data_IF_114964820330
#
_entry.id   IF_114964820330
#
_cell.length_a   1.000
_cell.length_b   1.000
_cell.length_c   1.000
_cell.angle_alpha   90.00
_cell.angle_beta   90.00
_cell.angle_gamma   90.00
#
_symmetry.space_group_name_H-M   'P 1'
#
loop_
_entity.id
_entity.type
_entity.pdbx_description
1 polymer ?
#
# COMPACT_ATOMS: atom_id res chain seq x y z
N UNK A 1 14.92 -7.14 21.69
CA UNK A 1 13.99 -7.41 22.56
C UNK A 1 13.84 -8.47 21.53
N UNK A 2 12.96 -9.09 22.35
CA UNK A 2 12.25 -10.63 21.49
C UNK A 2 10.96 -9.86 21.39
N UNK A 3 10.07 -10.80 20.41
CA UNK A 3 8.62 -10.16 20.36
C UNK A 3 7.96 -11.72 20.08
N UNK A 4 6.76 -12.16 20.46
CA UNK A 4 5.85 -12.73 19.48
C UNK A 4 4.83 -12.58 17.91
N UNK A 5 5.05 -13.77 17.45
CA UNK A 5 3.78 -13.59 16.20
C UNK A 5 2.79 -13.90 16.24
N UNK A 6 1.67 -13.27 16.29
CA UNK A 6 0.47 -14.08 16.28
C UNK A 6 -0.75 -13.48 15.05
N UNK A 7 -1.94 -14.86 14.32
CA UNK A 7 -2.39 -14.06 13.75
C UNK A 7 -3.54 -13.59 14.48
N UNK A 8 -3.89 -12.33 13.45
CA UNK A 8 -5.56 -11.60 13.73
C UNK A 8 -6.18 -11.74 12.43
N UNK A 9 -7.79 -12.18 12.86
CA UNK A 9 -8.94 -12.15 11.75
C UNK A 9 -9.50 -10.72 12.22
N UNK A 10 -10.06 -10.32 11.18
CA UNK A 10 -11.04 -9.19 11.48
C UNK A 10 -12.46 -9.22 10.19
N UNK A 11 -13.72 -9.13 10.81
CA UNK A 11 -14.39 -9.21 10.12
C UNK A 11 -14.69 -7.68 8.77
N UNK A 12 -14.17 -8.11 7.31
CA UNK A 12 -14.27 -7.14 6.27
C UNK A 12 -15.35 -5.86 6.48
N UNK A 13 -15.70 -5.26 5.53
CA UNK A 13 -16.33 -4.63 5.85
C UNK A 13 -17.66 -4.94 4.54
N UNK A 14 -17.46 -5.85 3.80
CA UNK A 14 -17.83 -6.35 2.79
C UNK A 14 -18.78 -7.56 3.17
N UNK A 15 -19.09 -7.45 4.43
CA UNK A 15 -19.31 -8.41 5.95
C UNK A 15 -19.36 -10.10 5.25
N UNK A 16 -18.67 -10.34 3.52
CA UNK A 16 -18.33 -11.36 3.29
C UNK A 16 -17.17 -12.56 3.63
N UNK A 17 -16.25 -11.12 4.01
CA UNK A 17 -14.80 -12.10 3.75
C UNK A 17 -13.99 -11.31 5.24
N UNK A 18 -13.12 -12.76 5.55
CA UNK A 18 -12.69 -12.21 6.98
C UNK A 18 -11.19 -12.20 6.88
N UNK A 19 -10.56 -10.78 6.69
CA UNK A 19 -9.08 -9.85 6.93
C UNK A 19 -8.36 -11.08 7.68
N UNK A 20 -7.05 -12.06 6.59
CA UNK A 20 -6.23 -12.52 7.51
C UNK A 20 -4.95 -11.36 7.72
N UNK A 21 -5.02 -10.70 9.04
CA UNK A 21 -3.86 -10.41 9.42
C UNK A 21 -2.86 -10.92 10.38
N UNK A 22 -1.67 -10.12 10.78
CA UNK A 22 -0.37 -10.95 11.85
C UNK A 22 -0.14 -9.53 12.31
N UNK A 23 0.28 -9.80 13.72
CA UNK A 23 0.29 -8.73 14.67
C UNK A 23 1.85 -9.47 15.26
N UNK A 24 3.03 -8.54 15.17
CA UNK A 24 4.02 -8.62 15.90
C UNK A 24 4.51 -7.91 17.73
N UNK A 25 4.28 -8.71 18.56
CA UNK A 25 4.05 -8.14 19.90
C UNK A 25 5.32 -8.00 20.52
N UNK A 26 5.64 -7.10 20.93
CA UNK A 26 7.43 -7.16 21.57
C UNK A 26 7.65 -7.26 23.35
N UNK A 27 8.23 -7.97 23.58
CA UNK A 27 8.13 -8.34 25.05
C UNK A 27 8.46 -7.17 26.07
N UNK A 28 8.02 -6.34 26.79
CA UNK A 28 7.93 -5.30 27.57
C UNK A 28 6.98 -3.96 27.07
N UNK A 29 7.37 -2.94 27.61
CA UNK A 29 7.14 -1.71 27.43
C UNK A 29 6.67 -1.46 25.89
N UNK A 30 4.95 -1.38 25.26
CA UNK A 30 4.92 -0.86 24.05
C UNK A 30 5.25 0.67 23.67
N UNK A 31 5.50 1.24 22.62
CA UNK A 31 5.77 2.80 22.53
C UNK A 31 4.93 3.05 21.45
N UNK A 32 4.06 2.26 20.76
CA UNK A 32 3.08 2.35 19.53
C UNK A 32 2.68 1.62 18.62
N UNK A 33 2.00 1.40 17.79
CA UNK A 33 1.12 0.83 16.83
C UNK A 33 1.85 0.80 15.51
N UNK A 34 2.17 0.02 14.65
CA UNK A 34 2.76 0.41 13.56
C UNK A 34 1.74 -0.06 12.37
N UNK A 35 0.78 0.28 11.56
CA UNK A 35 0.02 -0.39 10.63
C UNK A 35 0.31 -0.20 9.49
N UNK A 36 0.22 -1.38 8.72
CA UNK A 36 1.30 -1.58 7.45
C UNK A 36 -0.44 -1.84 6.09
N UNK A 37 -0.20 -0.90 5.45
CA UNK A 37 -1.14 -1.43 4.59
C UNK A 37 -0.31 -2.20 2.88
N UNK A 38 -0.27 -2.81 2.27
CA UNK A 38 0.39 -3.28 1.57
C UNK A 38 0.07 -3.06 0.02
N UNK A 39 0.55 -3.23 -1.33
CA UNK A 39 -0.11 -2.93 -2.66
C UNK A 39 -0.18 -4.09 -3.40
N UNK A 40 -0.88 -3.77 -4.17
CA UNK A 40 -1.18 -4.76 -5.14
C UNK A 40 -0.86 -5.93 -5.54
N UNK A 41 -0.97 -7.17 -5.76
CA UNK A 41 -0.36 -8.08 -6.00
C UNK A 41 1.18 -8.75 -5.47
N UNK A 42 0.10 -8.75 -3.99
CA UNK A 42 1.22 -8.48 -2.81
C UNK A 42 0.38 -9.05 -1.48
N UNK A 43 1.48 -9.40 -0.47
CA UNK A 43 0.27 -9.97 0.91
C UNK A 43 1.22 -9.69 2.21
N UNK A 44 0.83 -8.98 3.23
CA UNK A 44 1.34 -8.45 4.25
C UNK A 44 2.65 -9.19 4.78
N UNK A 45 3.10 -10.47 4.80
CA UNK A 45 3.88 -11.32 5.22
C UNK A 45 4.83 -10.54 4.69
N UNK A 46 5.23 -9.97 3.38
CA UNK A 46 6.67 -9.68 2.52
C UNK A 46 7.25 -8.52 3.59
N UNK A 47 7.01 -8.32 4.39
CA UNK A 47 7.19 -6.87 5.27
C UNK A 47 7.38 -7.48 6.68
N UNK A 48 7.63 -8.87 6.91
CA UNK A 48 7.99 -9.42 8.12
C UNK A 48 9.46 -8.86 8.45
N UNK A 49 10.37 -8.19 7.65
CA UNK A 49 11.87 -7.54 7.87
C UNK A 49 11.56 -6.31 8.32
N UNK A 50 10.06 -5.77 7.91
CA UNK A 50 10.34 -4.16 8.50
C UNK A 50 9.37 -4.52 10.02
N UNK A 51 8.92 -5.63 10.24
CA UNK A 51 7.95 -6.05 11.27
C UNK A 51 8.89 -6.26 12.50
N UNK A 52 10.15 -7.08 12.41
CA UNK A 52 10.76 -7.46 13.06
C UNK A 52 11.79 -6.72 13.97
N UNK A 53 12.09 -5.93 12.42
CA UNK A 53 12.92 -4.41 12.97
C UNK A 53 12.58 -3.44 13.90
N UNK A 54 11.14 -3.12 14.28
CA UNK A 54 10.64 -1.98 14.49
C UNK A 54 9.35 -2.98 16.35
N UNK A 55 9.47 -4.15 15.88
CA UNK A 55 8.96 -5.05 17.40
C UNK A 55 10.18 -5.07 18.27
N UNK A 56 11.38 -5.80 17.50
CA UNK A 56 12.61 -5.30 18.46
C UNK A 56 12.90 -3.74 19.17
N UNK A 57 11.97 -3.26 18.54
CA UNK A 57 12.51 -1.20 19.47
C UNK A 57 11.11 -1.33 20.28
N UNK A 58 10.09 -2.47 20.52
CA UNK A 58 8.91 -2.01 21.19
C UNK A 58 7.68 -1.50 20.49
N UNK A 59 7.58 -1.38 19.02
CA UNK A 59 6.26 -1.28 19.05
C UNK A 59 5.86 -2.65 17.95
N UNK A 60 4.56 -2.48 18.46
CA UNK A 60 3.44 -3.49 17.57
C UNK A 60 3.59 -3.06 16.17
N UNK A 61 3.67 -4.25 15.43
CA UNK A 61 3.33 -4.23 13.88
C UNK A 61 2.47 -4.82 13.78
N UNK A 62 1.83 -4.58 12.55
CA UNK A 62 0.57 -5.26 12.52
C UNK A 62 0.02 -5.30 11.08
N UNK A 63 -0.58 -5.76 10.33
CA UNK A 63 -1.11 -5.49 9.22
C UNK A 63 -1.85 -6.58 8.35
N UNK A 64 -2.95 -6.42 7.49
CA UNK A 64 -3.79 -7.82 7.00
C UNK A 64 -3.65 -7.64 5.48
N UNK A 65 -3.93 -9.19 4.76
CA UNK A 65 -4.18 -9.41 3.48
C UNK A 65 -5.25 -8.70 3.12
N UNK A 66 -5.27 -7.43 2.03
CA UNK A 66 -6.29 -6.70 1.43
C UNK A 66 -7.25 -8.32 0.97
N UNK A 67 -8.47 -7.36 0.71
CA UNK A 67 -9.58 -7.83 0.05
C UNK A 67 -8.95 -8.63 -1.45
N UNK A 68 -9.15 -9.61 -1.62
CA UNK A 68 -8.40 -9.90 -3.71
C UNK A 68 -7.10 -10.51 -3.27
N UNK A 69 -6.26 -10.49 -2.39
CA UNK A 69 -4.95 -10.40 -1.67
C UNK A 69 -4.67 -12.19 -1.05
N UNK A 70 -3.68 -12.28 -0.82
CA UNK A 70 -2.93 -12.94 0.52
C UNK A 70 -3.57 -14.40 0.44
N UNK A 71 -4.24 -13.88 2.41
CA UNK A 71 -4.45 -15.18 2.82
C UNK A 71 -6.39 -14.77 3.07
N UNK A 72 -6.58 -13.44 2.91
CA UNK A 72 -7.92 -13.15 2.68
C UNK A 72 -8.78 -13.40 1.81
N UNK A 73 -8.12 -13.76 0.56
CA UNK A 73 -8.90 -14.12 -0.67
C UNK A 73 -9.17 -15.47 -0.55
N UNK A 74 -10.51 -16.45 -0.42
CA UNK A 74 -11.04 -17.81 -0.26
C UNK A 74 -10.28 -19.04 -1.32
N UNK A 75 -10.11 -18.73 -2.29
CA UNK A 75 -9.65 -19.46 -3.25
C UNK A 75 -8.91 -18.75 -4.31
N UNK A 76 -7.86 -19.29 -4.94
CA UNK A 76 -6.95 -18.78 -6.09
C UNK A 76 -7.73 -18.01 -7.64
N UNK A 77 -8.77 -18.37 -7.55
CA UNK A 77 -9.53 -17.89 -8.61
C UNK A 77 -10.34 -15.83 -8.03
N UNK A 78 -9.69 -15.66 -6.73
CA UNK A 78 -10.56 -14.52 -5.50
C UNK A 78 -9.33 -13.41 -6.26
N UNK A 79 -7.87 -14.32 -6.31
CA UNK A 79 -7.36 -13.35 -6.47
C UNK A 79 -7.32 -12.25 -7.56
N UNK A 80 -6.81 -11.05 -6.71
CA UNK A 80 -7.07 -10.01 -8.00
C UNK A 80 -8.46 -9.40 -8.46
N UNK A 81 -9.66 -10.21 -7.35
CA UNK A 81 -11.10 -9.90 -7.51
C UNK A 81 -11.34 -9.33 -6.31
N UNK A 82 -11.69 -7.74 -5.56
CA UNK A 82 -11.82 -7.15 -4.79
C UNK A 82 -13.31 -7.25 -4.72
N UNK A 83 -14.13 -6.95 -5.41
CA UNK A 83 -15.58 -6.82 -5.45
C UNK A 83 -16.42 -6.37 -6.70
N UNK A 84 -17.21 -6.73 -6.64
CA UNK A 84 -18.55 -6.84 -8.32
C UNK A 84 -18.25 -5.17 -8.75
N UNK A 85 -18.45 -4.02 -7.70
CA UNK A 85 -18.72 -2.75 -7.97
C UNK A 85 -18.38 -2.57 -6.33
N UNK A 86 -17.49 -0.93 -6.38
CA UNK A 86 -16.77 0.02 -5.83
C UNK A 86 -15.83 -0.46 -4.54
N UNK A 87 -14.90 -1.66 -5.26
CA UNK A 87 -14.34 -2.45 -4.09
C UNK A 87 -13.10 -1.61 -3.36
N UNK A 88 -13.17 -0.33 -3.74
CA UNK A 88 -12.24 0.42 -3.32
C UNK A 88 -12.58 1.09 -1.86
N UNK A 89 -13.86 1.23 -1.72
CA UNK A 89 -14.86 1.64 -0.51
C UNK A 89 -14.54 0.45 0.77
N UNK A 90 -14.65 -1.04 0.16
CA UNK A 90 -13.98 -1.91 1.42
C UNK A 90 -13.23 -1.96 1.76
N UNK A 91 -11.68 -1.72 0.69
CA UNK A 91 -10.38 -1.59 1.05
C UNK A 91 -10.30 -0.54 2.24
N UNK A 92 -10.47 0.55 1.78
CA UNK A 92 -10.57 2.09 2.73
C UNK A 92 -11.10 1.90 4.11
N UNK A 93 -12.03 1.38 4.30
CA UNK A 93 -12.80 1.11 5.84
C UNK A 93 -12.22 -0.33 6.40
N UNK A 94 -11.92 -0.90 5.44
CA UNK A 94 -10.97 -2.11 6.31
C UNK A 94 -9.72 -1.93 7.12
N UNK A 95 -8.75 -0.80 6.78
CA UNK A 95 -8.20 0.19 7.43
C UNK A 95 -8.61 0.40 8.90
N UNK A 96 -9.81 1.22 8.86
CA UNK A 96 -10.64 1.69 10.06
C UNK A 96 -10.97 0.28 11.06
N UNK A 97 -11.63 -0.22 10.14
CA UNK A 97 -11.94 -1.99 10.75
C UNK A 97 -10.86 -2.37 11.76
N UNK A 98 -9.94 -2.54 10.62
CA UNK A 98 -8.74 -3.18 11.26
C UNK A 98 -7.72 -2.64 12.78
N UNK A 99 -8.00 -1.27 12.39
CA UNK A 99 -7.65 -0.23 13.61
C UNK A 99 -7.99 -0.46 14.70
N UNK A 100 -9.36 -0.45 14.99
CA UNK A 100 -10.57 -0.36 15.63
C UNK A 100 -10.23 -1.97 16.28
N UNK A 101 -10.01 -2.79 15.69
CA UNK A 101 -9.63 -4.28 16.31
C UNK A 101 -8.24 -4.24 17.07
N UNK A 102 -7.35 -3.41 16.72
CA UNK A 102 -5.83 -3.44 17.10
C UNK A 102 -6.18 -2.93 18.35
N UNK A 103 -6.95 -1.30 18.24
CA UNK A 103 -6.53 -0.50 19.17
C UNK A 103 -7.46 -1.02 20.36
N UNK A 104 -8.23 -2.20 20.08
CA UNK A 104 -9.06 -2.41 21.46
C UNK A 104 -8.21 -3.39 22.38
N UNK A 105 -7.06 -4.16 21.81
CA UNK A 105 -6.07 -4.93 22.43
C UNK A 105 -4.99 -3.99 23.23
N UNK A 106 -4.63 -2.54 22.18
CA UNK A 106 -3.70 -1.62 22.78
C UNK A 106 -4.56 -0.48 22.90
N UNK A 107 -5.58 -0.29 23.77
CA UNK A 107 -5.62 1.19 24.48
C UNK A 107 -4.68 2.16 24.76
N UNK A 108 -5.07 3.67 23.74
CA UNK A 108 -4.25 5.07 24.46
C UNK A 108 -3.40 4.26 24.08
N UNK A 109 -2.22 4.14 23.13
CA UNK A 109 -0.83 3.85 22.86
C UNK A 109 -1.27 4.30 21.50
N UNK A 110 0.13 5.05 20.61
CA UNK A 110 -0.08 5.87 19.22
C UNK A 110 -0.31 4.56 18.05
N UNK A 111 -0.73 5.31 17.15
CA UNK A 111 -0.98 4.81 15.91
C UNK A 111 -0.16 4.89 14.80
N UNK A 112 0.69 4.64 14.06
CA UNK A 112 1.66 4.77 13.04
C UNK A 112 1.14 4.33 11.76
N UNK A 113 0.34 4.85 10.63
CA UNK A 113 0.06 4.72 9.31
C UNK A 113 1.37 4.31 8.36
N UNK A 114 1.25 3.45 7.71
CA UNK A 114 1.74 3.05 6.44
C UNK A 114 1.21 2.77 5.50
N UNK A 115 1.56 2.81 3.99
CA UNK A 115 1.11 2.63 3.19
C UNK A 115 1.74 2.40 2.06
N UNK A 116 2.12 1.28 1.06
CA UNK A 116 2.53 1.25 -0.08
C UNK A 116 2.21 0.89 -1.29
N UNK A 117 2.50 1.50 -2.27
CA UNK A 117 1.87 1.00 -3.38
C UNK A 117 0.13 1.59 -3.62
N UNK A 118 -0.46 0.56 -4.09
CA UNK A 118 -1.69 0.65 -3.61
C UNK A 118 -2.54 0.72 -2.37
N UNK A 119 -1.45 0.26 -1.66
CA UNK A 119 -1.85 0.34 0.17
C UNK A 119 -1.44 1.95 0.32
N UNK A 120 -0.60 2.94 -0.25
CA UNK A 120 -0.28 4.37 -0.09
C UNK A 120 -1.85 5.17 -0.41
N UNK A 121 -2.15 4.81 -1.11
CA UNK A 121 -3.68 5.37 -2.08
C UNK A 121 -4.72 5.06 -1.07
N UNK A 122 -5.17 3.53 -1.09
CA UNK A 122 -5.97 2.86 0.11
C UNK A 122 -5.95 3.85 1.75
N UNK A 123 -4.74 3.91 2.05
CA UNK A 123 -4.04 4.58 3.37
C UNK A 123 -4.16 5.98 3.67
N UNK A 124 -3.78 7.02 2.83
CA UNK A 124 -4.13 8.34 2.21
C UNK A 124 -5.84 8.47 1.90
N UNK A 125 -6.74 8.07 1.96
CA UNK A 125 -7.93 7.58 1.52
C UNK A 125 -8.73 7.83 3.15
N UNK A 126 -8.08 6.89 3.74
CA UNK A 126 -8.33 6.40 5.25
C UNK A 126 -7.60 7.57 6.10
N UNK A 127 -6.71 7.61 5.88
CA UNK A 127 -6.42 8.83 6.73
C UNK A 127 -7.17 10.23 6.24
N UNK A 128 -7.73 10.56 5.61
CA UNK A 128 -8.60 11.51 5.06
C UNK A 128 -10.36 11.57 6.26
N UNK A 129 -10.05 10.14 6.10
CA UNK A 129 -11.94 10.12 6.66
C UNK A 129 -11.44 9.85 8.17
N UNK A 130 -10.70 9.25 8.51
CA UNK A 130 -10.32 8.53 9.62
C UNK A 130 -9.04 8.76 10.66
N UNK A 131 -8.22 10.23 10.30
CA UNK A 131 -6.69 10.54 10.41
C UNK A 131 -6.89 10.45 11.94
N UNK A 132 -7.93 11.03 12.81
CA UNK A 132 -8.01 12.06 14.25
C UNK A 132 -7.52 10.81 15.11
N UNK A 133 -6.68 9.70 14.62
CA UNK A 133 -6.17 8.53 15.91
C UNK A 133 -4.63 8.72 15.02
N UNK A 134 -4.31 9.18 14.43
CA UNK A 134 -3.20 8.77 13.41
C UNK A 134 -1.91 9.54 13.79
N UNK A 135 -1.12 8.96 14.54
CA UNK A 135 0.06 10.03 15.54
C UNK A 135 1.27 10.25 13.85
N UNK A 136 1.76 9.52 13.21
CA UNK A 136 2.28 10.14 12.00
C UNK A 136 1.94 8.96 10.72
N UNK A 137 1.81 9.45 9.45
CA UNK A 137 2.04 9.00 7.97
C UNK A 137 2.96 8.62 7.61
N UNK A 138 3.12 7.48 6.97
CA UNK A 138 4.24 7.42 5.94
C UNK A 138 3.10 6.80 4.54
N UNK A 139 4.27 7.86 3.48
CA UNK A 139 3.48 7.27 2.03
C UNK A 139 4.56 6.68 1.68
N UNK A 140 4.52 5.50 1.33
CA UNK A 140 5.79 4.45 0.58
C UNK A 140 5.29 4.40 -0.99
N UNK A 141 5.96 4.65 -1.75
CA UNK A 141 5.91 3.99 -3.49
C UNK A 141 4.71 4.75 -3.77
N UNK A 142 4.35 5.99 -3.47
CA UNK A 142 2.95 6.27 -4.37
C UNK A 142 2.87 6.71 -5.68
N UNK A 143 1.84 6.65 -6.24
CA UNK A 143 1.75 7.65 -7.54
C UNK A 143 1.01 8.78 -7.26
N UNK A 144 1.74 9.52 -8.46
CA UNK A 144 1.18 11.32 -8.36
C UNK A 144 -0.17 11.21 -9.25
N UNK A 145 -0.86 12.52 -9.45
CA UNK A 145 -1.78 12.56 -10.34
C UNK A 145 -1.50 11.91 -11.84
N UNK A 146 -2.76 10.74 -12.23
CA UNK A 146 -2.83 10.27 -13.34
C UNK A 146 -3.71 11.07 -14.03
N UNK A 147 -3.53 11.68 -15.78
CA UNK A 147 -4.39 12.22 -16.20
C UNK A 147 -5.18 11.09 -17.50
N UNK A 148 -4.82 10.14 -17.39
CA UNK A 148 -5.39 9.00 -18.10
C UNK A 148 -6.66 8.42 -17.20
N UNK A 149 -6.57 8.90 -16.33
CA UNK A 149 -7.81 8.08 -15.35
C UNK A 149 -8.64 7.92 -15.52
N UNK A 150 -9.09 8.88 -16.36
CA UNK A 150 -11.02 9.01 -16.67
C UNK A 150 -10.95 8.01 -17.78
N UNK A 151 -10.34 8.10 -18.64
CA UNK A 151 -9.90 7.18 -20.02
C UNK A 151 -9.70 5.47 -19.63
N UNK A 152 -9.05 5.68 -18.35
CA UNK A 152 -8.90 4.03 -17.46
C UNK A 152 -9.87 3.81 -17.00
N UNK A 153 -10.66 4.36 -16.81
CA UNK A 153 -12.13 4.40 -15.63
C UNK A 153 -13.20 3.60 -16.56
N UNK A 154 -13.27 4.52 -17.91
CA UNK A 154 -14.00 4.69 -18.87
C UNK A 154 -13.84 2.89 -19.75
N UNK A 155 -12.36 2.95 -19.98
CA UNK A 155 -12.32 1.29 -20.61
C UNK A 155 -12.91 0.23 -19.61
N UNK A 156 -12.27 0.39 -18.58
CA UNK A 156 -12.51 -0.81 -17.53
C UNK A 156 -14.07 -1.22 -17.22
N UNK A 157 -15.05 0.45 -17.24
CA UNK A 157 -16.58 0.04 -17.43
C UNK A 157 -17.06 -0.63 -18.65
N UNK A 158 -16.71 -0.45 -19.61
CA UNK A 158 -17.07 -0.76 -21.10
C UNK A 158 -16.96 -2.50 -21.05
N UNK A 159 -15.17 -2.80 -19.94
CA UNK A 159 -15.13 -4.39 -20.33
C UNK A 159 -15.92 -5.32 -19.27
N UNK A 160 -15.95 -4.43 -18.17
CA UNK A 160 -16.82 -5.03 -17.24
C UNK A 160 -18.50 -5.25 -17.90
N UNK A 161 -18.99 -4.36 -18.93
CA UNK A 161 -20.13 -4.93 -19.45
C UNK A 161 -19.89 -6.47 -20.25
N UNK A 162 -18.58 -5.84 -21.41
CA UNK A 162 -18.81 -6.51 -22.26
C UNK A 162 -18.48 -7.85 -21.54
N UNK A 163 -17.42 -8.09 -21.07
CA UNK A 163 -16.85 -9.60 -20.72
C UNK A 163 -17.34 -9.85 -18.91
N UNK A 164 -17.96 -9.58 -18.16
CA UNK A 164 -17.74 -9.03 -16.79
C UNK A 164 -17.19 -9.37 -16.21
N UNK A 165 -17.37 -8.24 -14.96
CA UNK A 165 -16.25 -8.29 -13.53
C UNK A 165 -15.33 -8.72 -13.33
N UNK A 166 -15.04 -10.12 -13.28
CA UNK A 166 -14.07 -11.03 -12.82
C UNK A 166 -13.34 -11.50 -14.43
N UNK A 167 -13.61 -10.96 -15.42
CA UNK A 167 -12.71 -10.54 -16.69
C UNK A 167 -11.31 -9.82 -16.25
N UNK A 168 -9.51 -11.23 -16.72
CA UNK A 168 -8.73 -10.68 -16.47
C UNK A 168 -8.34 -10.18 -17.67
N UNK A 169 -8.33 -8.91 -18.32
CA UNK A 169 -7.57 -8.37 -19.25
C UNK A 169 -6.64 -8.52 -19.51
N UNK A 170 -5.83 -8.66 -20.29
CA UNK A 170 -4.22 -8.53 -20.48
C UNK A 170 -4.09 -7.12 -21.88
N UNK A 171 -5.37 -6.56 -22.31
CA UNK A 171 -4.94 -5.54 -22.38
C UNK A 171 -5.06 -4.45 -21.76
N UNK A 172 -5.99 -4.24 -20.69
CA UNK A 172 -5.99 -3.34 -19.79
C UNK A 172 -4.40 -3.80 -18.94
N UNK A 173 -3.74 -4.65 -18.19
CA UNK A 173 -3.12 -4.68 -17.56
C UNK A 173 -1.69 -4.44 -18.52
N UNK A 174 -1.50 -4.62 -19.77
CA UNK A 174 -0.13 -4.13 -20.58
C UNK A 174 -0.19 -2.74 -20.60
N UNK A 175 -1.89 -1.49 -20.97
CA UNK A 175 -1.84 -0.46 -20.91
C UNK A 175 -1.51 0.66 -19.51
N UNK A 176 -1.46 -0.39 -18.04
CA UNK A 176 -1.13 -0.09 -17.35
C UNK A 176 -0.11 -0.26 -16.71
N UNK A 177 0.49 -1.09 -17.08
CA UNK A 177 1.54 -1.20 -16.41
C UNK A 177 2.75 -1.71 -17.70
N UNK A 178 2.57 -1.76 -18.76
CA UNK A 178 3.69 -2.51 -20.00
C UNK A 178 4.21 -1.41 -20.19
N UNK A 179 4.60 -0.37 -19.65
CA UNK A 179 5.64 0.36 -19.52
C UNK A 179 6.83 0.41 -18.68
N UNK A 180 6.39 0.07 -17.37
CA UNK A 180 6.96 -0.15 -16.14
C UNK A 180 8.99 -0.32 -16.55
N UNK A 181 8.67 -2.02 -17.10
CA UNK A 181 9.98 -2.28 -17.20
C UNK A 181 10.90 -1.66 -18.58
N UNK A 182 10.57 -0.34 -19.43
CA UNK A 182 10.89 0.46 -20.31
C UNK A 182 12.71 0.24 -20.26
N UNK A 183 12.17 1.02 -19.09
CA UNK A 183 14.35 1.41 -18.81
C UNK A 183 15.17 0.46 -17.72
N UNK A 184 14.53 -0.71 -17.48
CA UNK A 184 15.21 -1.75 -17.13
C UNK A 184 15.83 -2.70 -17.71
N UNK A 185 16.91 -3.33 -17.68
CA UNK A 185 17.39 -4.51 -18.57
C UNK A 185 17.24 -5.52 -17.54
N UNK A 186 16.61 -6.59 -17.98
CA UNK A 186 16.07 -8.11 -17.56
C UNK A 186 15.45 -8.73 -18.63
N UNK A 187 15.14 -10.03 -18.39
CA UNK A 187 13.87 -10.87 -18.67
C UNK A 187 12.85 -10.95 -17.82
N UNK A 188 12.61 -10.85 -16.86
CA UNK A 188 11.25 -10.78 -16.03
C UNK A 188 10.47 -9.32 -16.69
N UNK A 189 9.11 -9.38 -16.46
CA UNK A 189 8.44 -8.58 -15.98
C UNK A 189 8.01 -7.70 -15.33
N UNK A 190 9.16 -8.21 -13.91
CA UNK A 190 8.87 -7.91 -13.05
C UNK A 190 10.35 -6.86 -12.21
N UNK A 191 11.14 -6.40 -13.35
CA UNK A 191 12.22 -5.59 -13.22
C UNK A 191 12.32 -4.73 -12.48
N UNK A 192 10.99 -3.59 -12.87
CA UNK A 192 11.02 -2.76 -12.22
C UNK A 192 9.95 -2.64 -10.90
N UNK A 193 10.37 -3.93 -9.98
CA UNK A 193 9.88 -3.89 -8.46
C UNK A 193 11.02 -3.48 -7.49
N UNK A 194 12.15 -4.38 -8.10
CA UNK A 194 13.48 -4.11 -7.48
C UNK A 194 14.21 -4.34 -7.76
N UNK A 195 16.10 -4.16 -7.71
CA UNK A 195 17.48 -4.25 -8.44
C UNK A 195 17.68 -5.44 -7.49
N UNK A 196 17.41 -6.21 -7.28
CA UNK A 196 17.73 -7.39 -6.24
C UNK A 196 16.62 -8.79 -7.07
N UNK A 197 17.97 -9.32 -7.57
CA UNK A 197 17.23 -10.50 -8.43
C UNK A 197 16.34 -11.71 -7.88
N UNK A 198 17.40 -12.07 -6.60
CA UNK A 198 16.31 -13.00 -5.69
C UNK A 198 15.10 -12.59 -5.32
N UNK A 199 14.77 -11.61 -4.84
CA UNK A 199 13.20 -10.75 -4.59
C UNK A 199 12.55 -11.14 -6.31
N UNK A 200 13.14 -10.33 -7.21
CA UNK A 200 12.27 -10.50 -8.59
C UNK A 200 11.62 -11.94 -8.93
N UNK A 201 12.93 -12.71 -8.65
CA UNK A 201 12.54 -14.75 -8.68
C UNK A 201 11.22 -14.57 -7.84
N UNK A 202 11.95 -14.52 -6.85
CA UNK A 202 10.85 -15.17 -5.76
C UNK A 202 9.34 -14.48 -5.85
N UNK A 203 9.09 -13.43 -6.17
CA UNK A 203 7.77 -12.79 -6.56
C UNK A 203 7.46 -13.32 -8.04
N UNK A 204 8.39 -13.38 -8.74
CA UNK A 204 7.52 -14.05 -9.83
C UNK A 204 6.94 -15.60 -9.94
N UNK A 205 7.30 -16.58 -9.03
CA UNK A 205 7.20 -17.63 -8.87
C UNK A 205 6.11 -17.65 -7.76
N UNK A 206 5.70 -17.11 -6.46
CA UNK A 206 4.67 -16.32 -5.57
C UNK A 206 3.55 -16.67 -6.39
N UNK A 207 2.27 -17.65 -6.10
CA UNK A 207 1.25 -17.57 -6.32
C UNK A 207 0.30 -16.39 -6.20
N UNK A 208 0.89 -16.01 -4.76
CA UNK A 208 -0.01 -14.78 -4.23
C UNK A 208 0.72 -13.38 -4.60
N UNK A 209 1.57 -13.60 -5.69
CA UNK A 209 2.47 -11.90 -6.11
C UNK A 209 2.19 -12.05 -7.75
N UNK A 210 2.07 -13.30 -8.26
CA UNK A 210 2.11 -13.09 -9.76
C UNK A 210 0.53 -13.40 -10.11
N UNK A 211 -0.41 -12.61 -10.33
CA UNK A 211 -1.86 -13.09 -10.47
C UNK A 211 -2.11 -11.47 -11.57
N UNK A 212 -3.06 -11.50 -11.96
CA UNK A 212 -3.46 -10.29 -12.46
C UNK A 212 -4.84 -9.61 -11.98
N UNK A 213 -5.04 -8.33 -12.28
CA UNK A 213 -6.21 -8.16 -11.23
C UNK A 213 -7.45 -7.81 -12.31
N UNK A 214 -8.83 -8.65 -12.13
CA UNK A 214 -9.88 -8.67 -12.48
C UNK A 214 -9.99 -6.69 -13.14
N UNK A 215 -11.01 -6.74 -14.56
CA UNK A 215 -11.22 -5.44 -14.86
C UNK A 215 -12.17 -4.17 -13.83
N UNK A 216 -12.71 -5.29 -12.96
CA UNK A 216 -13.17 -4.67 -11.67
C UNK A 216 -12.22 -3.93 -10.50
N UNK A 217 -11.30 -4.77 -10.11
CA UNK A 217 -10.39 -4.38 -9.47
C UNK A 217 -9.13 -3.14 -10.42
N UNK A 218 -8.99 -3.55 -11.32
CA UNK A 218 -8.31 -2.53 -11.84
C UNK A 218 -9.31 -1.24 -12.02
N UNK A 219 -10.35 -1.38 -12.13
CA UNK A 219 -10.97 -0.10 -12.14
C UNK A 219 -11.20 0.53 -10.50
N UNK A 220 -10.80 -0.27 -9.51
CA UNK A 220 -10.81 0.09 -8.39
C UNK A 220 -9.59 1.18 -7.88
N UNK A 221 -8.54 0.22 -8.60
CA UNK A 221 -6.78 0.88 -8.37
C UNK A 221 -7.17 2.49 -8.94
N UNK A 222 -7.37 2.33 -10.75
CA UNK A 222 -7.42 3.87 -10.76
C UNK A 222 -8.14 4.60 -10.13
N UNK A 223 -9.38 4.07 -9.43
CA UNK A 223 -10.16 4.92 -8.34
C UNK A 223 -9.51 5.38 -7.37
N UNK A 224 -8.72 4.86 -6.90
CA UNK A 224 -7.69 4.51 -5.43
C UNK A 224 -7.12 6.19 -6.14
N UNK A 225 -6.03 5.49 -6.86
CA UNK A 225 -5.23 6.75 -7.66
C UNK A 225 -5.99 7.96 -7.69
N UNK A 226 -7.10 8.33 -8.40
CA UNK A 226 -7.86 9.52 -8.44
C UNK A 226 -8.33 10.00 -7.07
N UNK A 227 -8.68 9.61 -6.22
CA UNK A 227 -9.59 9.96 -5.03
C UNK A 227 -8.28 10.64 -4.15
N UNK A 228 -7.33 9.60 -3.97
CA UNK A 228 -6.06 10.07 -3.60
C UNK A 228 -5.07 11.26 -3.96
N UNK A 229 -5.44 11.37 -5.30
CA UNK A 229 -4.88 12.61 -5.79
C UNK A 229 -5.74 13.91 -5.98
N UNK A 230 -7.17 13.77 -5.87
CA UNK A 230 -8.23 15.27 -5.76
C UNK A 230 -7.77 16.42 -4.70
N UNK A 231 -7.87 17.62 -5.68
CA UNK A 231 -7.71 18.41 -4.53
C UNK A 231 -8.02 18.63 -3.16
N UNK A 232 -9.72 18.24 -3.08
CA UNK A 232 -9.92 18.07 -1.85
C UNK A 232 -9.17 16.81 -1.07
N UNK A 233 -8.62 15.75 -1.07
CA UNK A 233 -7.48 15.27 -0.39
C UNK A 233 -6.67 15.63 0.30
N UNK A 234 -5.87 16.92 -0.60
CA UNK A 234 -5.05 17.53 0.26
C UNK A 234 -5.87 18.56 1.02
N UNK A 235 -6.86 19.06 0.32
CA UNK A 235 -7.33 20.38 1.41
C UNK A 235 -7.75 19.69 2.71
N UNK A 236 -8.35 18.45 2.96
CA UNK A 236 -9.08 17.50 3.95
C UNK A 236 -7.83 16.76 4.51
N UNK A 237 -6.58 17.13 4.15
CA UNK A 237 -5.46 16.50 5.18
C UNK A 237 -5.54 17.33 6.74
N UNK A 238 -5.36 16.89 7.47
CA UNK A 238 -4.96 17.15 9.41
C UNK A 238 -3.28 17.99 8.90
N UNK A 239 -3.84 19.30 9.37
CA UNK A 239 -2.24 19.72 8.97
C UNK A 239 -1.32 19.99 10.12
N UNK A 240 -1.87 19.08 11.17
CA UNK A 240 -1.03 18.22 11.92
C UNK A 240 -0.16 17.29 12.13
N UNK A 241 -0.68 17.05 10.97
CA UNK A 241 -0.31 15.23 10.65
C UNK A 241 1.36 14.94 10.49
N UNK A 242 2.21 14.72 11.05
CA UNK A 242 3.33 14.57 10.25
C UNK A 242 3.64 13.60 9.18
N UNK A 243 4.02 13.56 8.15
CA UNK A 243 3.66 12.95 7.20
C UNK A 243 5.46 13.04 6.02
N UNK A 244 5.80 11.50 6.03
CA UNK A 244 6.91 11.33 5.48
C UNK A 244 6.92 10.58 3.78
N UNK A 245 7.07 11.19 3.06
CA UNK A 245 6.74 10.29 1.60
C UNK A 245 8.15 9.77 1.46
N UNK A 246 8.34 8.15 1.05
CA UNK A 246 9.48 7.97 0.73
C UNK A 246 9.31 6.84 -0.97
N UNK A 247 10.61 6.99 -1.72
CA UNK A 247 10.19 6.15 -2.94
C UNK A 247 11.40 5.98 -3.18
N UNK A 248 11.48 4.88 -4.46
CA UNK A 248 12.71 4.99 -4.76
C UNK A 248 12.86 5.73 -6.28
N UNK A 249 14.27 6.49 -6.85
CA UNK A 249 14.36 7.26 -7.68
C UNK A 249 13.72 6.55 -9.20
N UNK A 250 14.22 5.63 -9.06
CA UNK A 250 13.84 4.33 -10.29
C UNK A 250 12.71 3.92 -10.57
N UNK A 251 11.65 4.07 -9.50
CA UNK A 251 10.36 3.81 -9.52
C UNK A 251 8.96 4.17 -10.56
N UNK A 252 8.92 3.47 -11.51
CA UNK A 252 7.99 4.11 -12.24
C UNK A 252 6.62 4.49 -11.87
N UNK A 253 5.58 3.95 -11.15
CA UNK A 253 4.78 4.35 -9.84
C UNK A 253 5.03 5.87 -9.82
N UNK A 254 5.90 5.62 -9.26
CA UNK A 254 6.27 7.78 -8.69
C UNK A 254 6.35 8.51 -10.07
N UNK A 255 6.25 7.90 -11.16
CA UNK A 255 6.84 8.51 -11.98
C UNK A 255 8.65 9.10 -12.56
N UNK A 256 9.44 8.18 -12.10
CA UNK A 256 10.47 8.18 -10.93
C UNK A 256 11.34 9.38 -10.33
N UNK A 257 10.29 9.14 -9.41
CA UNK A 257 10.15 10.71 -7.76
C UNK A 257 9.26 11.90 -8.46
N UNK A 258 8.82 11.95 -9.86
CA UNK A 258 8.40 13.19 -10.20
C UNK A 258 6.91 13.07 -9.89
N UNK A 259 6.30 12.42 -9.67
CA UNK A 259 4.97 12.28 -8.96
C UNK A 259 4.40 12.34 -7.76
N UNK A 260 5.87 11.85 -6.80
CA UNK A 260 5.71 11.77 -5.58
C UNK A 260 6.18 12.91 -4.58
N UNK A 261 6.90 13.68 -5.98
CA UNK A 261 7.00 14.87 -5.30
C UNK A 261 6.36 16.15 -5.87
N UNK A 262 4.93 16.01 -6.73
CA UNK A 262 4.17 16.57 -7.24
C UNK A 262 2.98 16.48 -6.08
N UNK A 263 2.84 15.15 -5.53
CA UNK A 263 1.96 15.00 -3.69
C UNK A 263 2.80 15.45 -2.59
N UNK A 264 4.26 15.86 -2.34
CA UNK A 264 4.82 16.65 -1.85
C UNK A 264 4.52 17.60 -1.78
N UNK A 265 4.84 18.69 -2.47
CA UNK A 265 4.33 20.19 -3.33
C UNK A 265 2.66 20.46 -2.62
N UNK A 266 2.27 19.48 -3.00
CA UNK A 266 0.54 19.57 -2.78
C UNK A 266 0.33 19.61 -1.41
N UNK A 267 1.11 18.87 -0.68
CA UNK A 267 0.68 18.32 0.56
C UNK A 267 1.01 19.95 1.17
N UNK A 268 2.26 20.68 1.06
CA UNK A 268 2.92 22.05 1.87
C UNK A 268 2.29 22.81 1.41
N UNK A 269 1.75 22.91 -0.24
CA UNK A 269 0.72 23.95 -1.02
C UNK A 269 -1.14 23.96 0.51
N UNK A 270 -0.57 22.76 0.99
CA UNK A 270 -2.04 22.44 1.30
C UNK A 270 -2.03 22.92 3.08
N UNK A 271 -0.53 23.60 3.12
CA UNK A 271 -0.34 24.04 4.69
C UNK A 271 -0.03 22.66 5.83
N UNK A 272 0.26 21.71 5.22
CA UNK A 272 0.14 20.51 5.92
C UNK A 272 2.04 20.78 6.63
N UNK A 273 1.82 20.89 7.99
CA UNK A 273 3.51 21.48 8.64
C UNK A 273 4.62 20.47 8.54
N UNK A 274 4.18 19.63 8.93
CA UNK A 274 5.35 18.70 8.67
C UNK A 274 5.39 16.96 7.89
N UNK A 275 5.92 17.71 6.54
CA UNK A 275 5.88 17.27 5.24
C UNK A 275 7.65 16.59 5.11
N UNK A 276 7.61 15.36 4.94
CA UNK A 276 9.13 15.61 4.38
C UNK A 276 9.18 14.17 3.37
N UNK A 277 10.05 14.69 2.35
CA UNK A 277 10.23 13.46 1.05
C UNK A 277 11.32 13.08 1.37
N UNK A 278 11.67 11.94 0.98
CA UNK A 278 12.76 11.27 0.70
C UNK A 278 12.66 10.23 -0.79
N UNK A 279 13.60 10.50 -1.52
CA UNK A 279 14.28 9.38 -2.73
C UNK A 279 15.33 8.76 -2.56
N UNK A 280 14.86 7.78 -2.92
CA UNK A 280 16.71 6.51 -2.16
C UNK A 280 17.16 6.24 -4.13
N UNK A 281 18.04 6.50 -3.91
CA UNK A 281 18.66 6.92 -5.43
C UNK A 281 19.24 5.41 -5.89
N UNK A 282 18.77 4.90 -7.10
CA UNK A 282 18.54 4.03 -7.56
C UNK A 282 17.97 2.87 -7.17
N UNK A 283 17.33 3.05 -6.39
CA UNK A 283 16.21 1.98 -5.96
C UNK A 283 14.61 2.39 -6.56
N UNK A 284 13.93 1.13 -7.27
CA UNK A 284 12.90 0.83 -7.77
C UNK A 284 11.61 0.75 -6.66
N UNK A 285 10.72 0.41 -7.31
CA UNK A 285 9.38 0.30 -6.38
C UNK A 285 9.02 -0.06 -5.58
N UNK A 286 10.14 -1.25 -5.09
CA UNK A 286 9.77 -2.01 -3.34
C UNK A 286 10.98 -1.60 -2.87
N UNK A 287 11.22 -0.18 -2.47
CA UNK A 287 12.32 0.22 -1.96
C UNK A 287 12.90 -0.77 0.01
N UNK A 288 11.80 -1.14 -0.08
CA UNK A 288 11.99 -2.27 1.18
C UNK A 288 12.53 -3.20 0.99
N UNK A 289 12.30 -3.64 -0.11
CA UNK A 289 13.21 -4.87 -0.81
C UNK A 289 13.82 -4.74 -1.81
N UNK A 290 14.87 -3.16 -1.45
CA UNK A 290 15.57 -3.25 -2.58
C UNK A 290 17.25 -3.28 -1.75
N UNK A 291 18.20 -2.76 -2.96
CA UNK A 291 19.75 -2.48 -1.97
C UNK A 291 19.61 -1.41 -0.39
N UNK A 292 18.41 -0.26 -0.83
CA UNK A 292 18.48 0.89 0.09
C UNK A 292 17.40 0.23 1.15
N UNK A 293 17.23 -0.56 1.85
CA UNK A 293 16.20 -1.62 2.60
C UNK A 293 16.15 -1.56 4.06
N UNK A 294 18.09 -1.25 4.52
CA UNK A 294 18.52 -1.06 5.84
C UNK A 294 18.25 0.37 5.96
N UNK A 295 18.65 1.24 4.90
CA UNK A 295 18.40 2.83 5.51
C UNK A 295 16.59 3.04 5.44
N UNK A 296 16.02 2.64 4.63
CA UNK A 296 14.56 2.70 4.96
C UNK A 296 14.19 2.09 5.89
N UNK A 297 14.41 1.19 6.71
CA UNK A 297 13.91 0.52 8.16
C UNK A 297 14.79 1.70 9.31
N UNK A 298 15.56 2.24 8.58
CA UNK A 298 16.18 3.28 9.97
C UNK A 298 15.66 4.90 9.72
N UNK A 299 14.95 5.04 8.28
CA UNK A 299 14.39 6.23 8.24
C UNK A 299 12.63 6.28 9.02
N UNK A 300 12.23 4.60 8.56
CA UNK A 300 11.42 5.00 9.39
C UNK A 300 10.76 4.82 10.75
N UNK A 301 11.77 4.08 11.66
CA UNK A 301 12.29 4.41 12.62
C UNK A 301 12.58 5.77 13.15
N UNK A 302 13.41 6.02 12.78
CA UNK A 302 14.14 7.74 13.00
C UNK A 302 12.55 8.78 12.78
N UNK A 303 11.35 8.32 12.08
CA UNK A 303 10.32 9.25 11.67
C UNK A 303 9.11 8.73 12.96
N UNK A 304 9.41 7.58 13.40
CA UNK A 304 7.98 7.49 14.44
C UNK A 304 8.35 7.30 15.91
N UNK A 305 10.09 7.42 15.96
CA UNK A 305 10.14 7.90 17.25
C UNK A 305 10.52 9.50 17.49
#
# INVERSE_FOLDING_TARGET
MTYEIKSIEVQSTDNIHTLKGIVYIPEGGIKGIFHLVHGMCEYIGRYAHIFSALAERGYVCCGYDNLGHGKTARDENELGFIAHRDGWKYLVKDVKAFEDAVKKLYPDIPLYLMGHSMGSFIARIAAENYGDGIAKFIICGTGGPNPAAPFGLLATDIMRVLFGEKHRSNFVNKLAFGAYNKRFSGDSEFEWITTDREIINKYAADKYCNFKFTVSAMHDLIKLNQLANRPAWFENMCKELPVLLISGSDDPVGAYGKGVTKVYKKLKAADVKDVTLKLYDGCRHEIHNDSCKNEVIADIVNFIE
#
